data_IF_192937483320
#
_entry.id   IF_192937483320
#
_cell.length_a   1.000
_cell.length_b   1.000
_cell.length_c   1.000
_cell.angle_alpha   90.00
_cell.angle_beta   90.00
_cell.angle_gamma   90.00
#
_symmetry.space_group_name_H-M   'P 1'
#
loop_
_entity.id
_entity.type
_entity.pdbx_description
1 polymer ?
#
# COMPACT_ATOMS: atom_id res chain seq x y z
N UNK A 1 22.17 -4.35 -1.00
CA UNK A 1 22.77 -5.15 -2.30
C UNK A 1 22.00 -5.28 -2.71
N UNK A 2 21.88 -4.20 -4.24
CA UNK A 2 20.58 -4.53 -5.52
C UNK A 2 20.40 -5.28 -6.50
N UNK A 3 19.89 -6.56 -5.61
CA UNK A 3 20.14 -7.45 -6.43
C UNK A 3 19.35 -7.68 -7.99
N UNK A 4 18.21 -6.96 -8.40
CA UNK A 4 17.64 -6.32 -9.80
C UNK A 4 17.87 -5.61 -10.77
N UNK A 5 18.97 -5.08 -10.62
CA UNK A 5 19.51 -3.85 -11.39
C UNK A 5 21.06 -3.84 -11.57
N UNK A 6 20.86 -5.09 -12.17
CA UNK A 6 22.50 -5.24 -13.03
C UNK A 6 22.62 -5.14 -14.55
N UNK A 7 21.16 -4.94 -14.92
CA UNK A 7 21.24 -5.17 -16.18
C UNK A 7 21.08 -3.52 -16.95
N UNK A 8 20.58 -2.27 -16.22
CA UNK A 8 20.72 -0.97 -16.46
C UNK A 8 21.63 -0.86 -17.61
N UNK A 9 21.64 -0.08 -18.52
CA UNK A 9 22.29 0.22 -19.30
C UNK A 9 22.71 2.36 -18.60
N UNK A 10 23.36 2.70 -18.90
CA UNK A 10 23.98 4.02 -18.76
C UNK A 10 23.07 5.04 -18.62
N UNK A 11 22.10 5.25 -20.03
CA UNK A 11 20.56 5.90 -19.84
C UNK A 11 19.54 5.30 -20.25
N UNK A 12 19.11 4.23 -19.43
CA UNK A 12 18.21 3.86 -19.13
C UNK A 12 17.58 4.32 -17.85
N UNK A 13 15.90 4.14 -17.57
CA UNK A 13 15.36 5.06 -16.61
C UNK A 13 14.73 3.39 -15.97
N UNK A 14 14.79 3.05 -14.63
CA UNK A 14 14.40 2.86 -14.18
C UNK A 14 13.63 2.70 -13.05
N UNK A 15 12.56 2.28 -12.58
CA UNK A 15 11.63 2.40 -11.38
C UNK A 15 12.19 1.90 -10.49
N UNK A 16 12.45 2.12 -9.02
CA UNK A 16 13.26 1.35 -7.94
C UNK A 16 12.79 1.99 -6.51
N UNK A 17 12.52 1.15 -5.59
CA UNK A 17 12.59 1.62 -4.38
C UNK A 17 13.53 1.78 -3.47
N UNK A 18 13.91 3.00 -3.12
CA UNK A 18 15.54 3.34 -1.62
C UNK A 18 14.58 3.43 -0.54
N UNK A 19 14.94 2.16 0.44
CA UNK A 19 14.45 1.98 1.26
C UNK A 19 15.64 2.89 3.03
N UNK A 20 14.99 3.73 3.74
CA UNK A 20 15.91 4.07 4.48
C UNK A 20 16.35 3.34 6.06
N UNK A 21 17.54 3.17 6.15
CA UNK A 21 18.14 2.55 7.08
C UNK A 21 16.86 2.88 9.00
N UNK A 22 17.09 4.35 8.94
CA UNK A 22 16.18 4.95 10.27
C UNK A 22 14.65 4.20 10.16
N UNK A 23 14.34 3.80 11.55
CA UNK A 23 12.94 3.34 11.95
C UNK A 23 12.35 3.88 12.74
N UNK A 24 10.98 4.37 12.70
CA UNK A 24 9.93 4.82 13.88
C UNK A 24 10.40 3.63 14.94
N UNK A 25 10.63 4.67 16.58
CA UNK A 25 10.35 3.52 17.74
C UNK A 25 9.03 3.94 18.05
N UNK A 26 8.46 2.54 17.65
CA UNK A 26 6.63 3.23 17.87
C UNK A 26 6.29 1.78 19.19
N UNK A 27 7.27 1.41 20.20
CA UNK A 27 7.04 0.55 21.53
C UNK A 27 5.52 0.81 22.23
N UNK A 28 5.92 2.14 22.60
CA UNK A 28 5.37 3.00 23.47
C UNK A 28 3.64 2.67 22.96
N UNK A 29 3.41 3.04 21.43
CA UNK A 29 1.98 2.69 21.10
C UNK A 29 1.38 1.56 21.75
N UNK A 30 2.19 0.46 21.99
CA UNK A 30 1.51 -0.80 22.99
C UNK A 30 0.91 -0.63 23.69
N UNK A 31 1.10 0.48 24.80
CA UNK A 31 0.84 0.91 26.43
C UNK A 31 0.06 1.91 25.80
N UNK A 32 -0.53 2.35 24.74
CA UNK A 32 -1.67 3.42 24.59
C UNK A 32 -3.17 2.54 24.83
N UNK A 33 -4.04 2.93 25.71
CA UNK A 33 -5.09 1.96 25.82
C UNK A 33 -6.38 2.73 24.27
N UNK A 34 -6.36 3.94 24.42
CA UNK A 34 -7.36 5.19 23.63
C UNK A 34 -6.85 4.56 22.08
N UNK A 35 -7.58 4.34 21.61
CA UNK A 35 -7.23 4.04 20.18
C UNK A 35 -6.76 5.08 19.04
N UNK A 36 -7.52 6.25 18.93
CA UNK A 36 -7.31 7.75 18.69
C UNK A 36 -6.36 8.03 19.00
N UNK A 37 -5.36 8.13 20.03
CA UNK A 37 -4.67 8.41 20.92
C UNK A 37 -3.02 7.76 20.40
N UNK A 38 -3.35 6.13 20.16
CA UNK A 38 -2.72 5.11 19.53
C UNK A 38 -2.37 5.93 18.17
N UNK A 39 -2.94 5.85 17.53
CA UNK A 39 -3.05 5.71 15.85
C UNK A 39 -2.25 7.44 15.92
N UNK A 40 -2.76 8.33 16.51
CA UNK A 40 -2.36 9.56 16.02
C UNK A 40 -0.46 9.52 16.70
N UNK A 41 -0.38 9.28 17.78
CA UNK A 41 1.14 8.59 17.99
C UNK A 41 1.84 7.93 17.31
N UNK A 42 1.69 7.24 16.32
CA UNK A 42 1.86 6.13 15.52
C UNK A 42 2.35 6.67 14.23
N UNK A 43 0.72 7.54 13.88
CA UNK A 43 0.93 8.50 12.89
C UNK A 43 2.24 9.56 12.88
N UNK A 44 2.34 10.29 13.90
CA UNK A 44 3.36 11.25 14.13
C UNK A 44 4.78 10.96 14.30
N UNK A 45 4.80 9.61 14.81
CA UNK A 45 6.40 8.50 14.54
C UNK A 45 6.65 8.47 13.36
N UNK A 46 5.91 7.66 12.93
CA UNK A 46 5.76 7.18 11.23
C UNK A 46 6.60 8.77 10.68
N UNK A 47 5.35 9.32 10.83
CA UNK A 47 6.14 10.85 9.58
C UNK A 47 6.97 12.13 9.72
N UNK A 48 7.48 12.23 11.25
CA UNK A 48 8.51 12.68 11.73
C UNK A 48 9.61 11.78 11.63
N UNK A 49 10.04 10.83 11.92
CA UNK A 49 10.87 10.22 11.45
C UNK A 49 11.54 9.68 9.71
N UNK A 50 10.05 9.50 9.21
CA UNK A 50 10.21 9.63 7.63
C UNK A 50 11.05 11.76 6.78
N UNK A 51 10.31 12.03 7.38
CA UNK A 51 10.46 13.65 7.08
C UNK A 51 12.05 14.23 7.24
N UNK A 52 12.61 13.55 8.01
CA UNK A 52 13.92 13.82 9.10
C UNK A 52 14.85 13.15 8.35
N UNK A 53 14.54 11.80 8.22
CA UNK A 53 15.93 10.79 7.31
C UNK A 53 15.52 10.70 6.01
N UNK A 54 14.47 10.96 5.26
CA UNK A 54 14.04 10.86 3.76
C UNK A 54 15.00 12.32 3.51
N UNK A 55 15.25 13.57 4.04
CA UNK A 55 15.22 14.45 3.45
C UNK A 55 16.70 15.40 3.03
N UNK A 56 18.17 14.11 3.00
CA UNK A 56 18.92 14.18 2.92
C UNK A 56 19.02 13.05 1.32
N UNK A 57 17.98 12.41 1.17
CA UNK A 57 17.75 11.70 0.02
C UNK A 57 16.73 12.64 -1.16
N UNK A 58 16.18 12.96 -0.49
CA UNK A 58 15.33 13.84 -1.30
C UNK A 58 15.90 15.49 -1.67
N UNK A 59 16.68 15.49 -1.30
CA UNK A 59 17.61 17.14 -1.78
C UNK A 59 18.73 16.22 -3.03
N UNK A 60 18.73 15.60 -2.96
CA UNK A 60 19.79 14.62 -4.04
C UNK A 60 18.51 14.09 -5.12
N UNK A 61 17.57 13.99 -4.98
CA UNK A 61 16.52 13.41 -5.88
C UNK A 61 15.93 14.82 -6.72
N UNK A 62 15.23 16.22 -5.89
CA UNK A 62 15.42 17.12 -6.36
C UNK A 62 16.68 17.78 -6.92
N UNK A 63 17.64 17.67 -6.62
CA UNK A 63 18.97 18.18 -7.79
C UNK A 63 18.90 17.17 -9.03
N UNK A 64 18.56 16.37 -8.82
CA UNK A 64 18.66 15.26 -10.33
C UNK A 64 17.63 15.47 -10.67
N UNK A 65 16.89 16.24 -10.69
CA UNK A 65 15.09 16.18 -11.21
C UNK A 65 14.52 15.31 -11.80
N UNK A 66 14.43 14.50 -10.87
CA UNK A 66 13.77 13.20 -11.44
C UNK A 66 12.58 13.23 -10.89
N UNK A 67 11.68 11.88 -11.00
CA UNK A 67 10.54 11.94 -10.29
C UNK A 67 11.08 11.00 -9.24
N UNK A 68 10.02 11.28 -8.22
CA UNK A 68 9.71 10.35 -7.04
C UNK A 68 8.89 10.55 -6.26
N UNK A 69 8.23 9.26 -5.17
CA UNK A 69 7.48 9.76 -4.18
C UNK A 69 7.67 8.57 -2.59
N UNK A 70 7.38 10.02 -2.11
CA UNK A 70 7.86 9.49 -0.67
C UNK A 70 6.63 8.88 0.39
N UNK A 71 7.43 7.47 1.32
CA UNK A 71 6.55 6.81 1.81
C UNK A 71 6.54 6.78 3.17
N UNK A 72 6.09 7.46 4.11
CA UNK A 72 6.23 7.23 5.67
C UNK A 72 5.87 5.92 6.53
N UNK A 73 5.27 4.68 6.30
CA UNK A 73 4.75 4.00 6.70
C UNK A 73 6.21 2.95 6.85
N UNK A 74 6.39 3.08 5.51
CA UNK A 74 7.97 1.65 5.41
C UNK A 74 9.32 2.50 5.78
N UNK A 75 9.22 3.92 5.62
CA UNK A 75 10.43 4.65 5.44
C UNK A 75 11.26 4.23 3.86
N UNK A 76 10.32 4.64 3.26
CA UNK A 76 10.55 3.89 1.56
C UNK A 76 10.41 5.37 0.49
N UNK A 77 11.37 5.42 -0.38
CA UNK A 77 11.18 6.47 -1.56
C UNK A 77 11.07 5.69 -3.11
N UNK A 78 9.89 5.67 -3.54
CA UNK A 78 9.64 5.37 -5.11
C UNK A 78 10.30 6.48 -5.92
N UNK A 79 11.56 5.59 -6.65
CA UNK A 79 12.00 6.81 -7.25
C UNK A 79 12.39 6.34 -8.90
N UNK A 80 12.29 6.86 -10.01
CA UNK A 80 12.15 6.65 -11.16
C UNK A 80 13.81 7.83 -12.07
N UNK A 81 14.75 6.48 -11.95
CA UNK A 81 16.02 7.32 -12.38
C UNK A 81 17.21 6.36 -13.56
N UNK A 82 18.17 6.84 -13.23
CA UNK A 82 19.37 6.08 -14.18
C UNK A 82 19.97 5.26 -13.48
N UNK A 83 20.96 4.45 -13.59
CA UNK A 83 22.10 3.87 -13.19
C UNK A 83 22.70 4.55 -12.03
N UNK A 84 23.46 5.80 -12.97
CA UNK A 84 24.11 6.91 -12.27
C UNK A 84 23.35 7.42 -10.72
N UNK A 85 22.79 7.28 -10.87
CA UNK A 85 21.33 8.03 -9.60
C UNK A 85 21.39 6.75 -8.40
N UNK A 86 21.53 5.58 -9.04
CA UNK A 86 20.88 4.52 -7.94
C UNK A 86 22.70 4.05 -7.57
N UNK A 87 23.55 4.09 -8.18
CA UNK A 87 25.32 4.05 -8.04
C UNK A 87 25.28 5.56 -6.73
N UNK A 88 24.69 6.20 -6.59
CA UNK A 88 25.12 7.76 -6.25
C UNK A 88 24.20 7.20 -4.69
N UNK A 89 22.89 6.74 -4.84
CA UNK A 89 22.15 6.45 -3.75
C UNK A 89 22.98 5.08 -2.51
N UNK A 90 22.99 4.25 -3.38
CA UNK A 90 23.55 3.26 -2.92
C UNK A 90 24.61 3.25 -2.07
N UNK A 91 25.90 4.34 -1.98
CA UNK A 91 26.97 4.35 -1.55
C UNK A 91 26.26 5.77 -0.33
N UNK A 92 24.91 6.38 0.03
CA UNK A 92 24.69 6.96 0.96
C UNK A 92 24.55 5.90 2.61
N UNK A 93 25.49 6.92 3.32
CA UNK A 93 24.85 5.40 4.59
C UNK A 93 23.80 5.49 5.04
N UNK A 94 22.69 6.43 4.87
CA UNK A 94 21.67 6.81 5.59
C UNK A 94 20.03 5.22 4.33
N UNK A 95 21.13 4.69 3.32
CA UNK A 95 20.56 4.10 2.53
C UNK A 95 20.38 2.90 3.00
N UNK A 96 19.58 2.03 3.01
CA UNK A 96 19.88 0.73 3.68
C UNK A 96 19.91 -0.02 2.70
N UNK A 97 18.70 -0.12 1.65
CA UNK A 97 19.10 -1.42 0.46
C UNK A 97 18.00 -0.29 -0.90
N UNK A 98 18.31 -0.69 -1.75
CA UNK A 98 18.12 -0.13 -3.20
C UNK A 98 17.22 -1.73 -4.03
N UNK A 99 15.76 -1.78 -4.36
CA UNK A 99 15.00 -2.91 -5.09
C UNK A 99 14.57 -2.25 -5.89
N UNK A 100 14.14 -3.13 -7.32
CA UNK A 100 13.43 -2.40 -8.72
C UNK A 100 11.99 -2.88 -8.41
N UNK A 101 11.79 -1.92 -9.11
CA UNK A 101 10.05 -2.15 -8.74
C UNK A 101 9.38 -2.74 -9.49
N UNK A 102 9.23 -3.86 -8.75
CA UNK A 102 8.87 -5.07 -9.50
C UNK A 102 7.19 -4.75 -9.87
N UNK A 103 6.75 -5.36 -11.33
CA UNK A 103 5.12 -5.44 -11.51
C UNK A 103 4.61 -6.86 -10.95
N UNK A 104 3.29 -7.56 -10.62
CA UNK A 104 2.99 -8.56 -10.56
C UNK A 104 1.50 -8.57 -11.69
N UNK A 105 1.77 -9.37 -12.39
CA UNK A 105 0.24 -9.61 -13.05
C UNK A 105 -0.57 -10.13 -12.38
N UNK A 106 -1.82 -9.52 -13.01
CA UNK A 106 -3.36 -10.48 -12.30
C UNK A 106 -3.41 -11.97 -13.02
N UNK A 107 -3.84 -12.41 -11.69
CA UNK A 107 -4.45 -14.11 -12.36
C UNK A 107 -5.85 -13.70 -12.81
N UNK A 108 -5.58 -13.68 -14.36
CA UNK A 108 -7.16 -13.98 -15.02
C UNK A 108 -8.13 -15.01 -14.75
N UNK A 109 -9.52 -14.38 -14.50
CA UNK A 109 -10.67 -15.28 -14.03
C UNK A 109 -10.80 -16.54 -15.09
N UNK A 110 -11.22 -17.74 -14.65
CA UNK A 110 -11.42 -18.50 -15.62
C UNK A 110 -12.85 -18.32 -16.05
N UNK A 111 -13.42 -18.66 -17.22
CA UNK A 111 -14.54 -18.40 -17.44
C UNK A 111 -15.67 -19.74 -17.24
N UNK A 112 -16.75 -19.19 -16.04
CA UNK A 112 -17.78 -20.01 -15.68
C UNK A 112 -18.77 -19.91 -16.48
N UNK A 113 -19.55 -21.60 -16.35
CA UNK A 113 -21.10 -20.97 -16.97
C UNK A 113 -21.80 -20.71 -16.09
N UNK A 114 -22.55 -19.84 -16.96
CA UNK A 114 -23.94 -18.92 -16.31
C UNK A 114 -24.24 -19.78 -14.97
N UNK A 115 -23.75 -19.86 -14.32
CA UNK A 115 -25.51 -20.41 -13.19
C UNK A 115 -26.43 -19.07 -12.76
N UNK A 116 -27.65 -20.42 -12.41
CA UNK A 116 -28.98 -19.73 -12.28
C UNK A 116 -28.83 -18.92 -10.75
N UNK A 117 -28.36 -17.59 -10.33
CA UNK A 117 -28.31 -17.62 -9.05
C UNK A 117 -29.80 -18.22 -8.27
N UNK A 118 -29.14 -18.58 -6.91
CA UNK A 118 -30.11 -19.37 -6.46
C UNK A 118 -30.04 -18.28 -4.85
N UNK A 119 -31.36 -18.41 -4.30
CA UNK A 119 -31.79 -17.14 -3.19
C UNK A 119 -30.75 -17.94 -2.23
N UNK A 120 -30.36 -17.12 -1.48
CA UNK A 120 -29.36 -17.22 -0.05
C UNK A 120 -28.00 -17.22 -0.60
N UNK A 121 -26.91 -17.59 0.55
CA UNK A 121 -25.62 -17.35 0.75
C UNK A 121 -24.81 -18.17 -0.37
N UNK A 122 -23.98 -17.76 -0.96
CA UNK A 122 -23.11 -18.72 -2.06
C UNK A 122 -22.26 -19.94 -1.26
N UNK A 123 -21.91 -21.29 -1.55
CA UNK A 123 -21.52 -22.29 -1.08
C UNK A 123 -20.36 -22.07 -0.22
N UNK A 124 -19.75 -21.19 -0.44
CA UNK A 124 -18.59 -20.78 0.26
C UNK A 124 -18.76 -19.65 1.25
N UNK A 125 -19.35 -19.12 1.29
CA UNK A 125 -20.01 -18.17 2.79
C UNK A 125 -20.81 -19.55 3.54
N UNK A 126 -21.76 -20.19 3.29
CA UNK A 126 -22.62 -21.42 3.83
C UNK A 126 -21.45 -22.10 4.74
N UNK A 127 -20.03 -22.65 3.71
CA UNK A 127 -19.18 -23.69 4.16
C UNK A 127 -18.21 -22.87 5.31
N UNK A 128 -18.22 -21.67 5.48
CA UNK A 128 -17.04 -21.59 6.64
C UNK A 128 -18.45 -20.86 7.38
N UNK A 129 -19.96 -21.16 7.60
CA UNK A 129 -20.34 -21.26 9.21
C UNK A 129 -20.66 -19.52 8.84
N UNK A 130 -20.89 -18.76 8.00
CA UNK A 130 -21.07 -17.45 8.39
C UNK A 130 -22.53 -17.17 8.43
N UNK A 131 -23.05 -17.58 7.86
CA UNK A 131 -25.29 -17.99 8.18
C UNK A 131 -25.31 -18.17 9.38
N UNK A 132 -24.44 -18.78 10.32
CA UNK A 132 -24.47 -19.10 11.63
C UNK A 132 -24.39 -18.13 12.44
N UNK A 133 -23.05 -17.41 12.08
CA UNK A 133 -22.64 -16.00 12.97
C UNK A 133 -24.16 -15.08 12.66
N UNK A 134 -24.59 -15.05 11.72
CA UNK A 134 -25.45 -14.38 10.92
C UNK A 134 -27.15 -14.38 11.93
N UNK A 135 -27.58 -15.73 12.34
CA UNK A 135 -28.32 -16.01 12.83
C UNK A 135 -28.62 -16.03 14.27
N UNK A 136 -27.28 -16.16 15.07
CA UNK A 136 -27.24 -16.92 15.89
C UNK A 136 -26.87 -15.63 16.89
N UNK A 137 -26.07 -14.51 16.29
CA UNK A 137 -25.33 -13.65 16.97
C UNK A 137 -25.81 -11.68 16.42
N UNK A 138 -27.03 -12.04 15.46
CA UNK A 138 -27.01 -11.32 14.68
C UNK A 138 -25.57 -10.09 14.67
N UNK A 139 -24.55 -10.30 13.73
CA UNK A 139 -23.86 -9.54 13.63
C UNK A 139 -23.25 -10.24 12.32
N UNK A 140 -23.36 -8.72 11.26
CA UNK A 140 -22.78 -9.61 9.87
C UNK A 140 -21.63 -8.46 9.37
N UNK A 141 -21.02 -7.78 10.45
CA UNK A 141 -19.58 -6.70 10.35
C UNK A 141 -20.11 -5.28 10.45
N UNK A 142 -20.83 -5.00 11.23
CA UNK A 142 -21.66 -3.58 11.05
C UNK A 142 -20.04 -2.98 11.63
N UNK A 143 -20.12 -1.70 11.47
CA UNK A 143 -18.88 -0.71 11.76
C UNK A 143 -17.38 -1.16 11.01
N UNK A 144 -17.36 -2.07 10.49
CA UNK A 144 -15.77 -2.61 10.02
C UNK A 144 -15.74 -2.35 9.17
N UNK A 145 -14.16 -2.05 8.13
CA UNK A 145 -14.17 -1.45 6.97
C UNK A 145 -12.92 -2.34 6.77
N UNK A 146 -13.07 -2.87 5.31
CA UNK A 146 -11.89 -4.01 4.84
C UNK A 146 -11.50 -3.15 3.30
N UNK A 147 -10.21 -3.15 3.55
CA UNK A 147 -9.31 -2.71 2.57
C UNK A 147 -9.38 -3.89 1.80
N UNK A 148 -9.39 -3.70 0.26
CA UNK A 148 -9.32 -4.12 -0.70
C UNK A 148 -8.42 -3.79 -1.63
N UNK A 149 -7.19 -4.58 -1.80
CA UNK A 149 -6.23 -4.40 -2.84
C UNK A 149 -6.18 -5.37 -4.07
N UNK A 150 -6.90 -4.69 -4.75
CA UNK A 150 -7.16 -5.76 -5.96
C UNK A 150 -6.96 -4.41 -7.28
N UNK A 151 -7.10 -5.08 -8.40
CA UNK A 151 -7.49 -4.53 -9.60
C UNK A 151 -9.17 -3.12 -9.61
N UNK A 152 -9.27 -3.41 -8.55
CA UNK A 152 -10.45 -2.36 -8.44
C UNK A 152 -12.11 -2.93 -8.33
N UNK A 153 -13.01 -2.18 -8.24
CA UNK A 153 -14.34 -2.79 -7.71
C UNK A 153 -15.03 -1.73 -8.94
N UNK A 154 -16.22 -2.80 -9.28
CA UNK A 154 -17.31 -1.68 -9.49
C UNK A 154 -18.25 -1.27 -8.86
N UNK A 155 -17.75 0.35 -8.63
CA UNK A 155 -18.39 1.12 -7.11
C UNK A 155 -19.63 0.83 -7.31
N UNK A 156 -20.86 1.01 -8.20
CA UNK A 156 -21.69 1.69 -8.89
C UNK A 156 -22.23 0.20 -8.92
N UNK A 157 -22.24 -1.16 -8.45
CA UNK A 157 -23.01 -2.57 -8.72
C UNK A 157 -23.70 -2.65 -7.55
N UNK A 158 -25.31 -2.97 -8.00
CA UNK A 158 -26.35 -2.67 -7.00
C UNK A 158 -25.72 -3.41 -5.70
N UNK A 159 -25.48 -4.48 -5.78
CA UNK A 159 -25.18 -5.49 -4.25
C UNK A 159 -24.08 -4.57 -3.94
N UNK A 160 -22.58 -3.50 -3.98
CA UNK A 160 -21.81 -3.24 -3.22
C UNK A 160 -21.64 -1.64 -2.87
N UNK A 161 -22.65 -0.91 -3.72
CA UNK A 161 -22.76 0.71 -3.81
C UNK A 161 -22.91 1.01 -2.67
N UNK A 162 -24.45 0.23 -2.15
CA UNK A 162 -24.29 0.89 -0.59
C UNK A 162 -23.43 0.48 0.94
N UNK A 163 -22.46 -0.04 0.22
CA UNK A 163 -21.46 -0.37 1.41
C UNK A 163 -19.89 -0.09 1.17
N UNK A 164 -20.11 0.42 -0.26
CA UNK A 164 -18.69 0.64 -0.61
C UNK A 164 -18.41 2.43 -0.09
N UNK A 165 -17.22 2.46 0.61
CA UNK A 165 -16.87 3.69 1.61
C UNK A 165 -15.45 5.21 0.39
N UNK A 166 -15.23 4.23 -0.75
CA UNK A 166 -14.74 5.09 -1.35
C UNK A 166 -15.19 5.93 -2.82
N UNK A 167 -14.59 6.93 -2.71
CA UNK A 167 -14.71 7.90 -4.21
C UNK A 167 -13.43 8.00 -4.66
N UNK A 168 -13.34 7.82 -6.09
CA UNK A 168 -12.26 7.90 -6.96
C UNK A 168 -11.91 9.14 -7.04
N UNK A 169 -10.72 9.89 -6.84
CA UNK A 169 -10.60 11.20 -6.74
C UNK A 169 -9.24 11.05 -8.54
N UNK A 170 -9.97 11.24 -9.14
CA UNK A 170 -9.13 11.42 -10.53
C UNK A 170 -7.90 12.39 -10.04
N UNK A 171 -7.93 13.45 -9.77
CA UNK A 171 -6.66 14.20 -9.27
C UNK A 171 -5.62 13.85 -8.61
N UNK A 172 -5.99 12.50 -7.41
CA UNK A 172 -4.76 12.34 -6.09
C UNK A 172 -4.44 10.71 -6.92
N UNK A 173 -5.04 10.01 -7.86
CA UNK A 173 -4.54 9.07 -8.46
C UNK A 173 -5.06 7.98 -7.68
N UNK A 174 -5.78 7.64 -6.75
CA UNK A 174 -6.16 6.99 -5.35
C UNK A 174 -7.59 6.79 -5.11
N UNK A 175 -7.91 6.30 -3.72
CA UNK A 175 -9.16 5.94 -3.65
C UNK A 175 -8.94 7.34 -2.11
N UNK A 176 -10.04 7.91 -1.91
CA UNK A 176 -10.31 8.85 -0.81
C UNK A 176 -11.41 8.06 -0.26
N UNK A 177 -11.54 8.02 1.02
CA UNK A 177 -11.96 7.22 2.47
C UNK A 177 -13.60 8.32 2.61
N UNK A 178 -14.74 8.24 2.64
CA UNK A 178 -15.51 9.15 3.63
C UNK A 178 -14.71 8.65 4.94
#
# INVERSE_FOLDING_TARGET
>A
MAQDLQGLGAQESAEFFVYLREKADLKAASTIANKVERTTHVYEKLTSTAAKSQAGVVSVLDAAKVQYRTFWISNVIWVKGDKGLIDTLAKRDDVERIEAAGVRPLIKPTPAADVTPTAGPEWGVANIEAPRVWSEFDVRGEGIVVANIDGGVQYDHPALVATYRAEFDDEARGVVGR
#
